data_IF_313116514076
#
_entry.id   IF_313116514076
#
_cell.length_a   1.000
_cell.length_b   1.000
_cell.length_c   1.000
_cell.angle_alpha   90.00
_cell.angle_beta   90.00
_cell.angle_gamma   90.00
#
_symmetry.space_group_name_H-M   'P 1'
#
loop_
_entity.id
_entity.type
_entity.pdbx_description
1 polymer ?
#
# COMPACT_ATOMS: atom_id res chain seq x y z
N UNK A 1 -25.38 1.66 -16.21
CA UNK A 1 -24.66 0.51 -16.09
C UNK A 1 -23.24 0.71 -14.77
N UNK A 2 -22.86 0.64 -13.38
CA UNK A 2 -21.92 1.03 -12.32
C UNK A 2 -20.92 0.07 -12.97
N UNK A 3 -19.83 0.30 -13.45
CA UNK A 3 -18.71 -0.39 -13.60
C UNK A 3 -17.75 -0.74 -12.50
N UNK A 4 -17.65 -2.14 -12.01
CA UNK A 4 -16.70 -2.11 -10.63
C UNK A 4 -15.44 -2.90 -11.43
N UNK A 5 -15.03 -2.56 -10.51
CA UNK A 5 -13.44 -2.86 -10.63
C UNK A 5 -12.74 -3.23 -9.57
N UNK A 6 -11.86 -4.66 -9.59
CA UNK A 6 -10.89 -5.20 -8.51
C UNK A 6 -9.69 -4.70 -8.87
N UNK A 7 -8.48 -3.89 -8.17
CA UNK A 7 -7.54 -3.57 -8.42
C UNK A 7 -6.34 -4.67 -7.71
N UNK A 8 -6.01 -5.52 -8.66
CA UNK A 8 -5.02 -6.84 -7.88
C UNK A 8 -3.80 -6.37 -8.17
N UNK A 9 -2.66 -6.53 -7.01
CA UNK A 9 -1.30 -6.13 -7.01
C UNK A 9 -0.71 -7.63 -6.92
N UNK A 10 0.08 -8.27 -8.06
CA UNK A 10 0.47 -9.30 -8.30
C UNK A 10 2.59 -9.09 -8.05
N UNK A 11 2.91 -9.87 -7.31
CA UNK A 11 4.30 -9.73 -6.34
C UNK A 11 4.73 -11.05 -7.65
N UNK A 12 5.72 -10.56 -8.74
CA UNK A 12 6.35 -11.64 -9.42
C UNK A 12 7.75 -12.12 -8.59
N UNK A 13 7.76 -11.90 -7.70
CA UNK A 13 8.72 -12.51 -6.72
C UNK A 13 10.34 -12.48 -7.07
N UNK A 14 10.77 -11.47 -7.99
CA UNK A 14 12.04 -11.20 -8.70
C UNK A 14 12.16 -9.37 -8.22
N UNK A 15 11.29 -8.50 -8.85
CA UNK A 15 12.05 -7.11 -8.94
C UNK A 15 10.84 -6.77 -8.76
N UNK A 16 9.81 -6.67 -9.28
CA UNK A 16 8.45 -5.92 -10.08
C UNK A 16 7.13 -6.40 -9.36
N UNK A 17 6.35 -5.46 -9.01
CA UNK A 17 5.04 -5.48 -8.51
C UNK A 17 4.12 -4.82 -9.82
N UNK A 18 3.20 -5.80 -10.27
CA UNK A 18 2.07 -5.04 -11.38
C UNK A 18 0.91 -4.99 -10.61
N UNK A 19 0.38 -3.68 -10.99
CA UNK A 19 -0.72 -3.43 -10.83
C UNK A 19 -1.91 -4.41 -12.31
N UNK A 20 -2.67 -4.83 -11.84
CA UNK A 20 -3.84 -5.25 -13.05
C UNK A 20 -5.56 -4.76 -12.13
N UNK A 21 -6.18 -4.79 -13.09
CA UNK A 21 -7.72 -4.30 -13.13
C UNK A 21 -8.57 -5.07 -14.08
N UNK A 22 -9.70 -5.87 -12.99
CA UNK A 22 -9.93 -6.66 -13.24
C UNK A 22 -11.88 -5.91 -12.99
N UNK A 23 -12.32 -5.91 -14.40
CA UNK A 23 -13.78 -5.77 -14.62
C UNK A 23 -14.63 -6.71 -13.85
N UNK A 24 -15.50 -6.31 -12.67
CA UNK A 24 -15.93 -7.18 -11.94
C UNK A 24 -17.33 -7.30 -12.63
N UNK A 25 -17.88 -6.27 -13.14
CA UNK A 25 -19.45 -6.10 -13.52
C UNK A 25 -20.16 -6.93 -14.14
N UNK A 26 -19.20 -7.96 -15.17
CA UNK A 26 -20.00 -9.56 -15.12
C UNK A 26 -20.64 -10.31 -13.75
N UNK A 27 -19.93 -9.96 -13.32
CA UNK A 27 -20.43 -10.84 -11.82
C UNK A 27 -21.52 -10.69 -11.08
N UNK A 28 -22.15 -9.25 -11.16
CA UNK A 28 -23.19 -9.15 -10.53
C UNK A 28 -24.29 -9.03 -12.00
N UNK A 29 -23.92 -9.26 -13.31
CA UNK A 29 -24.77 -8.70 -14.29
C UNK A 29 -26.26 -9.77 -14.12
N UNK A 30 -25.83 -10.72 -13.09
CA UNK A 30 -27.36 -12.07 -13.13
C UNK A 30 -26.90 -12.66 -14.16
N UNK A 31 -26.10 -12.90 -15.04
CA UNK A 31 -25.97 -14.06 -15.78
C UNK A 31 -25.26 -15.41 -15.23
N UNK A 32 -25.68 -16.00 -14.81
CA UNK A 32 -25.54 -17.44 -14.19
C UNK A 32 -24.89 -18.33 -15.38
N UNK A 33 -24.09 -17.50 -16.33
CA UNK A 33 -23.01 -18.50 -17.05
C UNK A 33 -22.16 -19.35 -15.96
N UNK A 34 -23.02 -20.54 -16.11
CA UNK A 34 -21.62 -21.56 -15.36
C UNK A 34 -20.59 -21.43 -15.35
N UNK A 35 -20.24 -20.96 -13.69
CA UNK A 35 -18.66 -20.53 -13.28
C UNK A 35 -17.76 -21.86 -13.27
N UNK A 36 -17.85 -22.83 -14.12
CA UNK A 36 -16.67 -23.32 -14.56
C UNK A 36 -15.62 -22.55 -14.73
N UNK A 37 -14.68 -22.84 -13.77
CA UNK A 37 -13.52 -21.46 -13.65
C UNK A 37 -13.01 -22.03 -14.84
N UNK A 38 -12.80 -20.89 -16.05
CA UNK A 38 -11.87 -21.00 -17.07
C UNK A 38 -10.31 -20.89 -16.20
N UNK A 39 -9.92 -22.05 -16.33
CA UNK A 39 -8.51 -22.77 -16.01
C UNK A 39 -7.52 -21.68 -16.76
N UNK A 40 -7.85 -21.03 -18.35
CA UNK A 40 -7.09 -21.29 -19.14
C UNK A 40 -7.14 -19.68 -19.73
N UNK A 41 -7.86 -18.99 -18.70
CA UNK A 41 -7.94 -17.65 -19.01
C UNK A 41 -6.56 -16.47 -18.53
N UNK A 42 -5.73 -16.09 -19.64
CA UNK A 42 -4.81 -15.30 -19.16
C UNK A 42 -5.11 -13.98 -17.90
N UNK A 43 -4.09 -14.15 -17.17
CA UNK A 43 -4.53 -12.60 -16.38
C UNK A 43 -4.81 -11.65 -16.93
N UNK A 44 -5.51 -10.60 -16.61
CA UNK A 44 -5.58 -9.36 -17.57
C UNK A 44 -4.42 -8.75 -17.39
N UNK A 45 -3.66 -7.65 -18.38
CA UNK A 45 -2.89 -7.59 -18.99
C UNK A 45 -2.44 -6.36 -17.34
N UNK A 46 -1.18 -6.08 -17.06
CA UNK A 46 -0.74 -4.81 -16.24
C UNK A 46 -1.50 -3.70 -16.67
N UNK A 47 -2.03 -2.86 -15.85
CA UNK A 47 -1.97 -1.40 -15.97
C UNK A 47 -0.64 -0.77 -15.54
N UNK A 48 -0.20 -0.52 -14.68
CA UNK A 48 1.05 -0.52 -14.08
C UNK A 48 2.15 -1.80 -13.55
N UNK A 49 3.45 -1.35 -13.82
CA UNK A 49 4.49 -2.16 -13.20
C UNK A 49 5.09 -0.53 -12.27
N UNK A 50 5.29 -1.78 -11.10
CA UNK A 50 6.37 -0.61 -10.06
C UNK A 50 7.58 -1.61 -10.17
N UNK A 51 8.82 -0.89 -9.88
CA UNK A 51 9.99 -1.67 -9.98
C UNK A 51 10.61 -1.36 -8.32
N UNK A 52 10.70 -2.07 -8.07
CA UNK A 52 11.45 -2.54 -6.84
C UNK A 52 12.68 -2.26 -6.73
N UNK A 53 13.59 -1.35 -7.26
CA UNK A 53 14.62 -0.97 -7.64
C UNK A 53 15.49 -1.20 -6.38
N UNK A 54 16.29 -2.04 -6.26
CA UNK A 54 17.12 -2.85 -5.38
C UNK A 54 16.90 -3.96 -4.42
N UNK A 55 15.82 -4.56 -5.27
CA UNK A 55 15.45 -5.68 -4.45
C UNK A 55 16.47 -7.19 -4.46
N UNK A 56 17.65 -7.00 -3.36
CA UNK A 56 18.52 -7.85 -3.50
C UNK A 56 18.52 -8.98 -2.66
N UNK A 57 17.16 -8.70 -1.55
CA UNK A 57 16.96 -9.82 -0.60
C UNK A 57 15.25 -9.52 -0.60
N UNK A 58 14.69 -10.93 0.27
CA UNK A 58 13.64 -10.95 0.43
C UNK A 58 12.85 -9.82 1.24
N UNK A 59 13.70 -8.25 1.69
CA UNK A 59 13.37 -7.95 2.78
C UNK A 59 12.83 -6.32 1.97
N UNK A 60 13.06 -6.70 0.89
CA UNK A 60 12.59 -5.18 0.43
C UNK A 60 11.34 -5.11 -0.27
N UNK A 61 10.17 -5.44 0.75
CA UNK A 61 9.13 -5.07 0.61
C UNK A 61 8.41 -3.95 0.10
N UNK A 62 7.78 -3.75 -0.66
CA UNK A 62 6.49 -2.67 -0.90
C UNK A 62 5.43 -2.81 -0.93
N UNK A 63 5.10 -2.21 0.56
CA UNK A 63 3.65 -2.01 0.65
C UNK A 63 2.44 -0.96 -0.10
N UNK A 64 1.25 -1.80 -0.04
CA UNK A 64 0.22 -1.18 -1.19
C UNK A 64 -0.64 -0.54 -0.37
N UNK A 65 -1.81 0.44 -0.54
CA UNK A 65 -2.66 0.94 0.25
C UNK A 65 -3.42 1.43 -0.64
N UNK A 66 -5.07 1.43 -0.67
CA UNK A 66 -6.25 1.57 -1.41
C UNK A 66 -6.64 3.75 -0.57
N UNK A 67 -6.25 4.26 -1.43
CA UNK A 67 -7.05 5.56 -0.43
C UNK A 67 -7.50 6.75 -1.67
N UNK A 68 -9.21 6.08 -1.14
CA UNK A 68 -10.24 6.61 -2.44
C UNK A 68 -10.03 6.34 -3.53
N UNK A 69 -9.71 6.93 -4.60
CA UNK A 69 -9.37 6.82 -5.83
C UNK A 69 -7.68 6.31 -6.25
N UNK A 70 -7.15 6.46 -5.00
CA UNK A 70 -5.12 6.09 -5.31
C UNK A 70 -4.83 5.12 -4.58
N UNK A 71 -3.80 4.69 -5.46
CA UNK A 71 -3.41 3.32 -4.70
C UNK A 71 -1.85 4.02 -4.36
N UNK A 72 -1.48 4.11 -2.99
CA UNK A 72 -0.33 4.75 -2.82
C UNK A 72 0.67 3.26 -2.15
N UNK A 73 2.05 3.47 -2.90
CA UNK A 73 2.89 2.45 -2.89
C UNK A 73 4.54 2.69 -1.81
N UNK A 74 4.31 2.38 -1.12
CA UNK A 74 5.63 2.83 0.09
C UNK A 74 6.60 1.60 0.16
N UNK A 75 7.65 1.82 -0.62
CA UNK A 75 8.97 1.41 -0.06
C UNK A 75 9.59 1.26 1.11
N UNK A 76 10.24 0.27 1.65
CA UNK A 76 11.03 0.21 2.65
C UNK A 76 12.27 1.83 2.80
N UNK A 77 12.74 2.15 1.32
CA UNK A 77 13.53 3.26 1.37
C UNK A 77 12.51 4.38 1.61
N UNK A 78 11.68 4.62 2.09
CA UNK A 78 10.49 5.93 2.13
C UNK A 78 10.21 6.52 1.29
N UNK A 79 10.42 6.18 0.37
CA UNK A 79 9.59 6.41 -1.32
C UNK A 79 8.10 5.95 -1.22
N UNK A 80 7.17 7.23 -1.69
CA UNK A 80 5.98 6.90 -1.77
C UNK A 80 5.81 7.20 -3.12
N UNK A 81 4.63 6.14 -3.94
CA UNK A 81 4.57 6.67 -5.19
C UNK A 81 2.60 6.53 -5.50
N UNK A 82 2.55 7.26 -5.89
CA UNK A 82 0.89 7.42 -6.03
C UNK A 82 0.26 7.16 -7.56
N UNK A 83 -0.67 6.11 -7.46
CA UNK A 83 -0.88 6.05 -8.93
C UNK A 83 -2.75 6.14 -8.76
N UNK A 84 -3.13 7.41 -9.57
CA UNK A 84 -4.27 7.51 -9.49
C UNK A 84 -5.45 6.58 -10.54
N UNK A 85 -6.36 6.12 -10.04
CA UNK A 85 -7.21 5.18 -11.15
C UNK A 85 -8.03 5.59 -11.70
N UNK A 86 -8.64 6.81 -11.30
CA UNK A 86 -9.66 7.62 -12.07
C UNK A 86 -8.75 8.23 -13.35
N UNK A 87 -7.50 8.36 -13.14
CA UNK A 87 -6.99 9.14 -13.88
C UNK A 87 -6.08 8.47 -14.82
N UNK A 88 -5.42 7.66 -14.29
CA UNK A 88 -4.61 6.62 -14.64
C UNK A 88 -3.04 7.51 -14.81
N UNK A 89 -2.87 8.37 -14.00
CA UNK A 89 -1.65 9.08 -13.54
C UNK A 89 -0.61 8.34 -12.50
N UNK A 90 0.01 8.11 -12.93
CA UNK A 90 1.41 7.64 -11.56
C UNK A 90 2.40 9.09 -11.55
N UNK A 91 2.78 9.66 -10.14
CA UNK A 91 3.61 10.30 -9.52
C UNK A 91 4.16 10.28 -8.44
N UNK A 92 5.24 10.76 -8.32
CA UNK A 92 5.71 10.55 -6.81
C UNK A 92 5.50 11.05 -5.78
N UNK A 93 5.25 10.56 -4.65
CA UNK A 93 4.65 11.03 -3.32
C UNK A 93 5.66 11.82 -2.63
N UNK A 94 5.36 12.31 -1.71
CA UNK A 94 6.01 12.55 -0.39
C UNK A 94 6.77 11.36 0.32
N UNK A 95 8.00 11.77 0.46
CA UNK A 95 8.73 10.60 1.33
C UNK A 95 8.22 10.43 2.57
N UNK A 96 8.26 9.20 3.20
CA UNK A 96 7.99 9.28 4.61
C UNK A 96 9.30 9.69 5.60
N UNK A 97 9.24 10.38 6.47
CA UNK A 97 10.48 11.35 7.31
C UNK A 97 10.84 9.59 8.40
N UNK A 98 10.34 9.00 8.22
CA UNK A 98 10.95 7.73 9.00
C UNK A 98 10.72 6.55 8.47
N UNK A 99 11.92 5.49 8.28
CA UNK A 99 11.81 3.89 7.65
C UNK A 99 10.45 3.36 8.63
N UNK A 100 9.50 2.65 8.05
CA UNK A 100 8.82 1.72 8.85
C UNK A 100 9.77 0.12 8.62
N UNK A 101 9.29 -0.44 9.61
CA UNK A 101 10.28 -1.88 9.86
C UNK A 101 9.25 -2.44 8.90
N UNK A 102 9.04 -3.89 8.77
CA UNK A 102 8.53 -4.81 8.34
C UNK A 102 7.56 -4.73 9.28
N UNK A 103 5.96 -5.09 8.13
CA UNK A 103 4.79 -5.30 8.13
C UNK A 103 4.13 -4.09 9.41
N UNK A 104 4.17 -2.46 9.16
CA UNK A 104 3.82 -1.54 9.22
C UNK A 104 2.21 -1.95 10.40
N UNK A 105 1.63 -1.39 11.32
CA UNK A 105 0.31 -1.13 11.51
C UNK A 105 0.25 -0.02 10.51
N UNK A 106 -1.21 -0.32 9.82
CA UNK A 106 -1.90 0.76 9.15
C UNK A 106 -3.45 1.02 9.59
N UNK A 107 -3.71 2.06 9.37
CA UNK A 107 -5.30 2.45 9.22
C UNK A 107 -5.52 3.05 8.17
N UNK A 108 -6.72 3.21 7.31
CA UNK A 108 -7.54 4.36 6.53
C UNK A 108 -8.34 4.62 7.08
N UNK A 109 -8.64 6.29 7.65
CA UNK A 109 -9.31 6.66 8.29
C UNK A 109 -9.86 8.13 7.74
N UNK A 110 -11.13 8.09 7.61
CA UNK A 110 -11.42 9.56 7.23
C UNK A 110 -10.78 10.17 5.99
N UNK A 111 -10.27 9.58 5.10
CA UNK A 111 -9.44 9.88 3.81
C UNK A 111 -7.60 10.06 3.61
N UNK A 112 -7.74 9.53 4.96
CA UNK A 112 -6.28 9.64 5.44
C UNK A 112 -5.63 8.44 5.76
N UNK A 113 -4.28 7.81 5.34
CA UNK A 113 -3.63 6.40 5.65
C UNK A 113 -2.47 7.05 6.66
N UNK A 114 -2.82 6.29 8.43
CA UNK A 114 -2.00 6.42 9.17
C UNK A 114 -0.95 5.21 9.25
N UNK A 115 -0.21 5.30 9.23
CA UNK A 115 1.11 4.26 9.62
C UNK A 115 1.99 4.45 11.01
N UNK A 116 2.27 3.26 11.37
CA UNK A 116 2.97 3.00 12.67
C UNK A 116 3.98 1.77 12.47
N UNK A 117 5.28 2.20 13.06
CA UNK A 117 5.95 1.41 13.22
C UNK A 117 5.87 0.62 13.92
N UNK A 118 5.82 -0.82 13.94
CA UNK A 118 5.43 -1.86 15.39
C UNK A 118 6.54 -2.19 16.03
N UNK A 119 7.92 -2.42 15.21
CA UNK A 119 8.84 -2.60 15.82
C UNK A 119 10.03 -1.80 15.19
N UNK A 120 10.97 -0.81 16.08
CA UNK A 120 12.05 -0.50 15.89
C UNK A 120 12.87 -1.15 15.69
N UNK A 121 13.78 -1.73 14.84
CA UNK A 121 15.05 -2.47 14.52
C UNK A 121 16.13 -1.18 15.71
N UNK A 122 16.58 0.42 15.09
CA UNK A 122 17.76 0.98 15.06
C UNK A 122 17.45 2.36 15.98
N UNK A 123 16.21 2.71 17.04
CA UNK A 123 15.92 3.59 17.80
C UNK A 123 14.78 3.94 18.21
N UNK A 124 14.67 3.18 19.34
CA UNK A 124 13.13 2.70 19.99
C UNK A 124 12.74 4.37 20.65
N UNK A 125 13.06 5.16 20.60
CA UNK A 125 12.82 6.80 20.85
C UNK A 125 12.70 7.44 19.72
N UNK A 126 12.55 7.25 18.80
CA UNK A 126 11.65 7.84 17.31
C UNK A 126 10.37 7.33 17.12
N UNK A 127 10.13 9.19 17.04
CA UNK A 127 7.85 8.34 16.81
C UNK A 127 8.23 8.17 15.38
N UNK A 128 7.48 6.80 15.74
CA UNK A 128 6.83 5.91 14.30
C UNK A 128 5.72 6.31 13.75
N UNK A 129 5.28 7.37 14.44
CA UNK A 129 3.64 6.96 13.69
C UNK A 129 3.34 8.23 12.76
N UNK A 130 3.13 8.18 11.62
CA UNK A 130 3.00 8.62 10.50
C UNK A 130 1.58 9.08 9.52
N UNK A 131 1.20 10.27 9.47
CA UNK A 131 -0.40 9.73 8.54
C UNK A 131 -0.19 10.60 7.29
N UNK A 132 -0.02 10.24 6.13
CA UNK A 132 -0.47 10.28 4.84
C UNK A 132 -1.35 11.29 4.46
N UNK A 133 -2.14 12.50 4.32
CA UNK A 133 -3.07 13.21 3.84
C UNK A 133 -2.66 13.89 2.33
N UNK A 134 -4.03 13.76 1.84
CA UNK A 134 -4.05 15.25 0.51
C UNK A 134 -4.81 16.11 0.81
N UNK A 135 -3.90 17.06 0.65
CA UNK A 135 -4.55 18.56 -0.16
C UNK A 135 -5.68 18.37 -1.13
N UNK A 136 -7.17 18.73 -1.14
CA UNK A 136 -7.79 18.60 -2.31
C UNK A 136 -7.90 19.66 -2.75
N UNK A 137 -7.29 21.07 -2.27
CA UNK A 137 -6.96 22.48 -2.94
C UNK A 137 -5.68 22.15 -3.85
N UNK A 138 -4.76 21.86 -3.48
CA UNK A 138 -3.53 21.94 -3.82
C UNK A 138 -3.20 21.01 -4.97
N UNK A 139 -3.62 19.45 -4.71
CA UNK A 139 -3.90 18.22 -4.76
C UNK A 139 -2.15 17.74 -4.59
N UNK A 140 -1.56 18.64 -3.55
CA UNK A 140 -0.18 17.73 -2.59
C UNK A 140 -0.77 16.98 -1.52
N UNK A 141 0.43 15.96 -1.45
CA UNK A 141 0.32 14.98 -0.60
C UNK A 141 1.32 15.52 0.72
N UNK A 142 1.19 15.17 1.82
CA UNK A 142 2.15 15.16 2.94
C UNK A 142 1.71 14.42 3.85
N UNK A 143 3.39 13.85 4.47
CA UNK A 143 3.16 12.73 5.27
C UNK A 143 4.14 13.82 6.88
N UNK A 144 2.61 13.62 7.56
CA UNK A 144 2.51 14.45 9.13
C UNK A 144 2.76 13.58 10.09
N UNK A 145 4.14 14.16 10.42
CA UNK A 145 4.44 13.69 11.81
C UNK A 145 3.64 13.34 12.99
N UNK A 146 3.33 12.10 13.51
CA UNK A 146 2.28 12.61 14.28
C UNK A 146 2.81 11.75 16.27
N UNK A 147 2.65 12.18 17.45
CA UNK A 147 2.56 11.55 18.37
C UNK A 147 2.54 9.74 18.47
N UNK A 148 3.53 9.22 18.98
CA UNK A 148 3.13 8.13 19.25
C UNK A 148 2.63 7.78 20.43
N UNK A 149 1.73 6.61 19.53
CA UNK A 149 0.53 5.95 20.67
C UNK A 149 1.10 5.43 21.86
N UNK A 150 0.22 5.89 22.84
CA UNK A 150 0.78 5.66 24.42
C UNK A 150 1.03 3.80 24.84
N UNK A 151 0.22 3.38 23.91
CA UNK A 151 0.05 1.47 24.19
C UNK A 151 1.53 1.23 23.71
N UNK A 152 2.24 2.07 22.86
CA UNK A 152 3.67 1.13 21.91
C UNK A 152 4.31 1.28 22.88
N UNK A 153 4.47 1.26 24.07
CA UNK A 153 5.64 1.16 25.66
C UNK A 153 5.35 -0.12 26.71
N UNK A 154 4.83 -1.22 26.20
CA UNK A 154 5.16 -2.20 27.04
C UNK A 154 6.38 -2.39 27.61
N UNK A 155 6.61 -2.09 28.46
CA UNK A 155 8.17 -3.37 28.71
C UNK A 155 8.28 -4.41 28.31
N UNK A 156 9.15 -4.28 27.30
CA UNK A 156 9.27 -6.58 26.90
C UNK A 156 9.95 -6.57 28.30
N UNK A 157 9.86 -7.28 29.40
CA UNK A 157 10.36 -7.70 30.24
C UNK A 157 10.98 -9.15 29.47
N UNK A 158 11.58 -9.21 29.57
CA UNK A 158 12.57 -10.90 28.84
C UNK A 158 12.36 -11.85 30.18
N UNK A 159 11.67 -12.38 29.36
CA UNK A 159 10.92 -14.02 30.14
C UNK A 159 12.81 -14.42 30.17
N UNK A 160 13.45 -14.51 31.58
CA UNK A 160 14.50 -15.46 31.43
C UNK A 160 14.18 -16.56 31.94
N UNK A 161 14.33 -17.39 31.11
CA UNK A 161 14.06 -19.02 31.93
C UNK A 161 15.67 -19.27 31.97
#
# INVERSE_FOLDING_TARGET
>A
MIRRFVHLIVDDLKSSYTLRRIDTTPLFAGVRKDLGMPTDRPPPRPVVCFDAAGRSDYHDQTEFFLLGSKIVSISKNRRTILYDTSTSTICAGPALRHGKGFDPAWAVVQGKLYLANVYSTDDFNKPCFEALRFDDQSRDSVWELLPSPTFSRGPFEPHTH
#
